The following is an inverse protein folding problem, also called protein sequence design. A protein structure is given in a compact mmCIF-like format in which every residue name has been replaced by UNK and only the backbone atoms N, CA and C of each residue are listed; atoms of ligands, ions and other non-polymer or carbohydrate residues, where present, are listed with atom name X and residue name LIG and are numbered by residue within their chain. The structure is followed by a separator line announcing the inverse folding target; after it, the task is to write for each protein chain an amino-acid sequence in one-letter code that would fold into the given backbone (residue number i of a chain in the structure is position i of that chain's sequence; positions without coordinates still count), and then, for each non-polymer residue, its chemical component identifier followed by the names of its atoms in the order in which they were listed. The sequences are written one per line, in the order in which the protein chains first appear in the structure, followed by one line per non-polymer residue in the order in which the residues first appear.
data_IF_357997114818
#
_entry.id   IF_357997114818
#
_cell.length_a   1.000
_cell.length_b   1.000
_cell.length_c   1.000
_cell.angle_alpha   90.00
_cell.angle_beta   90.00
_cell.angle_gamma   90.00
#
_symmetry.space_group_name_H-M   'P 1'
#
loop_
_entity.id
_entity.type
_entity.pdbx_description
1 polymer ?
#
# COMPACT_ATOMS: atom_id res chain seq x y z
N UNK A 1 13.01 34.32 -3.49
CA UNK A 1 13.20 32.63 -3.27
C UNK A 1 13.69 32.11 -4.48
N UNK A 2 14.30 32.48 -5.30
CA UNK A 2 15.31 31.81 -6.21
C UNK A 2 16.45 31.31 -5.38
N UNK A 3 16.69 32.50 -4.50
CA UNK A 3 18.45 32.70 -3.95
C UNK A 3 18.27 31.49 -2.92
N UNK A 4 17.13 31.74 -2.04
CA UNK A 4 16.97 30.77 -0.79
C UNK A 4 16.76 29.38 -1.21
N UNK A 5 16.71 29.13 -2.51
CA UNK A 5 16.17 27.48 -3.54
C UNK A 5 17.64 27.13 -3.90
N UNK A 6 18.68 27.87 -4.01
CA UNK A 6 19.96 27.96 -4.14
C UNK A 6 20.91 27.82 -3.65
N UNK A 7 20.51 28.22 -2.08
CA UNK A 7 21.12 27.94 -0.54
C UNK A 7 21.23 26.62 -0.14
N UNK A 8 19.31 25.97 -0.07
CA UNK A 8 18.88 24.70 -0.14
C UNK A 8 19.72 23.77 -0.83
N UNK A 9 19.76 23.91 -2.28
CA UNK A 9 20.48 23.09 -2.57
C UNK A 9 21.70 22.77 -2.63
N UNK A 10 22.76 24.00 -2.73
CA UNK A 10 23.96 23.91 -2.40
C UNK A 10 24.12 22.78 -0.51
N UNK A 11 23.43 23.51 0.17
CA UNK A 11 23.82 22.86 1.33
C UNK A 11 23.35 21.29 1.57
N UNK A 12 22.29 20.83 0.93
CA UNK A 12 21.87 19.40 0.53
C UNK A 12 22.74 18.80 -0.27
N UNK A 13 23.55 19.42 -1.36
CA UNK A 13 24.90 18.88 -1.53
C UNK A 13 25.99 18.17 -0.92
N UNK A 14 26.45 19.04 -0.04
CA UNK A 14 27.42 19.45 1.10
C UNK A 14 26.98 18.72 2.12
N UNK A 15 26.14 18.14 2.70
CA UNK A 15 24.91 17.10 3.51
C UNK A 15 25.30 16.17 2.86
N UNK A 16 25.01 15.40 1.08
CA UNK A 16 24.94 14.33 0.72
C UNK A 16 26.13 13.70 0.19
N UNK A 17 27.41 14.81 -0.28
CA UNK A 17 28.99 14.39 -0.13
C UNK A 17 29.14 14.23 1.16
N UNK A 18 29.06 14.33 2.43
CA UNK A 18 29.57 14.25 3.64
C UNK A 18 29.33 12.63 4.04
N UNK A 19 27.88 12.05 3.57
CA UNK A 19 27.26 11.32 3.83
C UNK A 19 27.60 10.17 2.80
N UNK A 20 27.37 9.87 2.06
CA UNK A 20 27.74 9.24 0.65
C UNK A 20 28.51 7.72 1.03
N UNK A 21 30.04 8.57 1.73
CA UNK A 21 31.45 7.45 1.55
C UNK A 21 30.50 6.46 2.91
N UNK A 22 30.02 6.91 4.24
CA UNK A 22 29.98 6.26 5.71
C UNK A 22 28.49 5.67 4.94
N UNK A 23 27.54 5.82 4.56
CA UNK A 23 26.41 5.28 4.42
C UNK A 23 26.00 4.12 3.14
N UNK A 24 27.09 4.68 1.89
CA UNK A 24 26.58 3.62 1.01
C UNK A 24 28.08 2.67 0.21
N UNK A 25 29.60 3.36 1.23
CA UNK A 25 30.77 3.21 0.74
C UNK A 25 31.42 1.56 0.65
N UNK A 26 30.69 0.90 1.70
CA UNK A 26 30.67 -0.44 2.24
C UNK A 26 29.91 -1.53 1.68
N UNK A 27 28.80 -0.86 0.66
CA UNK A 27 27.60 -1.93 0.53
C UNK A 27 27.48 -2.65 -0.85
N UNK A 28 27.15 -3.80 -0.88
CA UNK A 28 27.08 -4.79 -2.00
C UNK A 28 26.30 -4.56 -2.90
N UNK A 29 24.88 -4.03 -2.26
CA UNK A 29 24.00 -3.22 -3.22
C UNK A 29 23.49 -1.65 -3.25
N UNK A 30 23.67 -0.67 -3.23
CA UNK A 30 23.66 0.62 -2.88
C UNK A 30 21.54 1.30 -3.24
N UNK A 31 21.50 0.21 -4.25
CA UNK A 31 19.94 0.29 -4.39
C UNK A 31 19.11 -0.27 -3.14
N UNK A 32 19.57 -2.07 -2.36
CA UNK A 32 18.82 -2.43 -1.35
C UNK A 32 18.74 -1.08 -0.50
N UNK A 33 19.99 -0.57 -0.16
CA UNK A 33 19.67 0.45 0.87
C UNK A 33 18.64 1.69 0.42
N UNK A 34 18.96 2.30 -0.87
CA UNK A 34 17.77 3.01 -1.28
C UNK A 34 16.43 2.73 -1.13
N UNK A 35 15.80 1.57 -1.20
CA UNK A 35 14.45 0.63 -0.84
C UNK A 35 14.17 0.49 0.51
N UNK A 36 15.14 0.30 0.87
CA UNK A 36 15.14 -0.16 2.91
C UNK A 36 14.58 0.84 2.80
N UNK A 37 15.29 2.25 3.29
CA UNK A 37 15.03 3.17 3.65
C UNK A 37 13.84 4.07 3.18
N UNK A 38 13.61 3.71 1.82
CA UNK A 38 12.09 4.82 1.50
C UNK A 38 11.02 3.90 1.82
N UNK A 39 11.51 2.52 2.29
CA UNK A 39 10.58 1.63 2.92
C UNK A 39 9.71 2.12 4.30
N UNK A 40 10.80 3.23 4.66
CA UNK A 40 10.02 3.99 5.95
C UNK A 40 9.06 4.86 5.73
N UNK A 41 9.21 5.11 4.46
CA UNK A 41 8.12 6.52 3.48
C UNK A 41 7.11 5.84 2.94
N UNK A 42 7.30 5.10 2.12
CA UNK A 42 5.62 4.87 1.31
C UNK A 42 4.87 4.22 1.74
N UNK A 43 4.99 3.36 3.07
CA UNK A 43 3.41 2.55 3.84
C UNK A 43 2.55 4.19 4.11
N UNK A 44 3.03 5.00 4.51
CA UNK A 44 2.12 5.80 4.87
C UNK A 44 1.55 7.29 3.53
N UNK A 45 2.88 7.32 2.76
CA UNK A 45 1.96 7.72 1.93
C UNK A 45 1.27 7.42 0.73
N UNK A 46 0.97 5.98 0.90
CA UNK A 46 0.64 5.18 -0.23
C UNK A 46 -0.99 5.13 0.56
N UNK A 47 -1.16 5.01 1.90
CA UNK A 47 -1.78 5.56 2.94
C UNK A 47 -2.88 6.81 2.80
N UNK A 48 -1.87 7.29 2.97
CA UNK A 48 -2.77 8.80 3.21
C UNK A 48 -2.83 9.22 2.34
N UNK A 49 -1.98 9.74 0.95
CA UNK A 49 -2.58 10.11 -0.45
C UNK A 49 -3.69 9.25 -1.31
N UNK A 50 -3.72 7.46 -1.24
CA UNK A 50 -4.75 6.71 -1.48
C UNK A 50 -6.26 6.84 -1.38
N UNK A 51 -6.06 6.99 0.13
CA UNK A 51 -7.44 7.01 0.46
C UNK A 51 -8.14 9.03 1.09
N UNK A 52 -6.84 9.50 1.15
CA UNK A 52 -7.28 11.17 1.01
C UNK A 52 -7.93 11.45 -0.60
N UNK A 53 -7.17 11.13 -1.70
CA UNK A 53 -8.25 11.22 -2.76
C UNK A 53 -9.71 10.09 -3.30
N UNK A 54 -9.42 9.07 -2.71
CA UNK A 54 -10.61 8.32 -3.27
C UNK A 54 -11.77 7.87 -2.22
N UNK A 55 -11.28 8.24 -0.86
CA UNK A 55 -12.21 7.93 0.04
C UNK A 55 -12.66 9.40 0.89
N UNK A 56 -14.04 9.46 0.79
CA UNK A 56 -14.81 10.81 1.04
C UNK A 56 -15.08 11.16 2.36
N UNK A 57 -14.75 9.93 3.17
CA UNK A 57 -14.62 9.82 4.69
C UNK A 57 -12.80 9.95 5.21
N UNK A 58 -11.94 10.48 4.30
CA UNK A 58 -10.43 10.18 4.90
C UNK A 58 -10.73 11.04 5.67
N UNK A 59 -10.27 11.12 7.03
CA UNK A 59 -10.30 12.09 8.01
C UNK A 59 -8.58 12.77 7.34
N UNK A 60 -8.84 14.42 7.83
CA UNK A 60 -7.32 15.00 7.95
C UNK A 60 -6.59 15.06 8.91
N UNK A 61 -7.51 15.01 10.11
CA UNK A 61 -6.71 14.36 11.65
C UNK A 61 -5.92 12.80 11.24
N UNK A 62 -6.89 12.03 10.73
CA UNK A 62 -6.10 10.73 10.09
C UNK A 62 -4.72 10.72 9.14
N UNK A 63 -4.94 11.84 8.77
CA UNK A 63 -3.84 11.93 7.17
C UNK A 63 -2.59 12.10 8.07
N UNK A 64 -2.38 13.16 8.98
CA UNK A 64 -1.83 13.88 9.73
C UNK A 64 -1.17 13.21 10.28
N UNK A 65 -1.66 12.26 11.65
CA UNK A 65 -1.41 11.44 12.32
C UNK A 65 -0.62 9.72 11.97
N UNK A 66 -1.21 9.59 10.62
CA UNK A 66 -1.11 8.47 9.63
C UNK A 66 0.93 8.69 9.47
N UNK A 67 0.96 9.78 8.82
CA UNK A 67 2.11 10.35 8.09
C UNK A 67 3.19 11.13 9.51
N UNK A 68 2.51 11.05 10.55
CA UNK A 68 3.61 11.33 11.34
C UNK A 68 4.14 9.64 11.90
N UNK A 69 3.08 8.64 12.10
CA UNK A 69 3.40 7.48 12.80
C UNK A 69 4.49 6.85 11.99
N UNK A 70 4.22 7.06 10.49
CA UNK A 70 4.98 6.49 9.52
C UNK A 70 6.69 5.86 9.80
N UNK A 71 7.08 7.34 10.34
CA UNK A 71 8.38 6.93 10.51
C UNK A 71 8.64 6.61 11.57
N UNK A 72 8.38 6.44 13.07
CA UNK A 72 8.40 5.89 13.70
C UNK A 72 8.13 4.41 13.93
N UNK A 73 6.92 4.16 12.87
CA UNK A 73 6.24 2.58 12.84
C UNK A 73 7.79 1.70 12.04
N UNK A 74 8.58 2.88 11.11
CA UNK A 74 9.85 2.34 10.33
C UNK A 74 10.93 1.79 10.72
N UNK A 75 11.03 2.42 12.04
CA UNK A 75 12.18 2.35 12.76
C UNK A 75 12.06 1.30 13.83
N UNK A 76 10.70 1.60 14.45
CA UNK A 76 10.24 0.10 15.46
C UNK A 76 10.31 -0.87 14.76
N UNK A 77 9.71 -1.20 13.07
CA UNK A 77 9.94 -2.51 12.87
C UNK A 77 10.74 -2.76 12.05
N UNK A 78 11.99 -1.91 12.13
CA UNK A 78 13.94 -2.54 11.77
C UNK A 78 13.88 -3.25 13.34
N UNK A 79 13.73 -2.56 14.20
CA UNK A 79 14.60 -3.10 15.27
C UNK A 79 14.09 -4.06 16.07
N UNK A 80 12.85 -4.62 15.99
CA UNK A 80 11.57 -5.46 16.09
C UNK A 80 11.92 -6.57 15.42
N UNK A 81 12.02 -6.23 13.80
CA UNK A 81 11.82 -7.97 12.95
C UNK A 81 12.85 -7.78 12.30
N UNK A 82 14.39 -7.34 12.23
CA UNK A 82 15.73 -7.21 11.89
C UNK A 82 15.69 -8.77 10.78
N UNK A 83 15.80 -9.26 11.08
CA UNK A 83 15.52 -10.48 10.37
C UNK A 83 14.54 -11.15 9.04
N UNK A 84 13.96 -10.11 9.06
CA UNK A 84 12.76 -10.17 8.02
C UNK A 84 13.06 -8.83 6.70
N UNK A 85 13.06 -9.26 5.30
CA UNK A 85 13.02 -8.49 4.42
C UNK A 85 12.12 -7.67 4.35
N UNK A 86 12.95 -6.04 4.22
CA UNK A 86 12.62 -4.79 4.31
C UNK A 86 11.28 -4.46 3.66
N UNK A 87 11.00 -5.48 2.43
CA UNK A 87 9.00 -4.99 1.94
C UNK A 87 8.39 -6.06 2.67
N UNK A 88 8.34 -6.77 3.34
CA UNK A 88 7.60 -7.52 3.99
C UNK A 88 7.34 -6.29 5.02
N UNK A 89 8.28 -5.89 5.95
CA UNK A 89 8.48 -4.74 7.06
C UNK A 89 7.57 -4.01 6.44
N UNK A 90 7.84 -3.17 5.06
CA UNK A 90 6.60 -2.49 5.15
C UNK A 90 5.68 -2.83 4.54
N UNK A 91 5.36 -3.88 3.81
CA UNK A 91 4.04 -4.40 4.06
C UNK A 91 2.75 -4.66 5.10
N UNK A 92 4.04 -4.69 6.08
CA UNK A 92 3.12 -4.62 7.93
C UNK A 92 2.67 -3.04 8.37
N UNK A 93 3.82 -2.45 7.90
CA UNK A 93 3.54 -1.13 8.46
C UNK A 93 2.46 -0.52 7.44
N UNK A 94 2.15 -0.45 6.17
CA UNK A 94 1.17 0.04 5.36
C UNK A 94 -0.45 -1.21 6.24
N UNK A 95 -0.42 -1.73 6.45
CA UNK A 95 -1.58 -2.77 6.95
C UNK A 95 -1.88 -2.15 8.51
N UNK A 96 -0.77 -1.89 9.16
CA UNK A 96 -1.07 -1.13 10.71
C UNK A 96 -1.60 0.03 10.61
N UNK A 97 -0.55 1.07 9.27
CA UNK A 97 -1.17 2.63 9.40
C UNK A 97 -2.99 2.45 8.71
N UNK A 98 -2.78 1.35 7.71
CA UNK A 98 -4.55 1.88 7.13
C UNK A 98 -5.57 1.40 8.01
N UNK A 99 -5.03 0.48 8.77
CA UNK A 99 -6.23 0.23 10.19
C UNK A 99 -6.34 1.41 10.67
N UNK A 100 -5.09 1.68 11.47
CA UNK A 100 -5.38 3.04 11.94
C UNK A 100 -5.77 4.40 11.24
N UNK A 101 -5.77 4.69 9.96
CA UNK A 101 -6.50 5.85 9.03
C UNK A 101 -7.86 5.39 9.04
N UNK A 102 -8.23 4.01 8.99
CA UNK A 102 -9.62 3.81 8.91
C UNK A 102 -10.34 4.32 9.80
N UNK A 103 -9.54 3.43 11.48
CA UNK A 103 -10.59 3.62 13.05
C UNK A 103 -10.37 5.26 13.30
N UNK A 104 -9.52 6.12 13.08
CA UNK A 104 -9.27 7.65 13.35
C UNK A 104 -10.14 8.22 12.15
N UNK A 105 -10.41 7.70 10.82
CA UNK A 105 -11.60 8.33 10.28
C UNK A 105 -12.40 8.16 10.50
N UNK A 106 -13.36 7.02 11.06
CA UNK A 106 -14.68 6.59 11.44
C UNK A 106 -14.98 7.62 12.72
N UNK A 107 -13.76 7.56 13.94
CA UNK A 107 -14.36 8.16 14.40
C UNK A 107 -14.30 10.02 14.63
N UNK A 108 -13.77 10.51 13.99
CA UNK A 108 -13.51 12.17 13.68
C UNK A 108 -15.02 12.95 13.62
N UNK A 109 -15.36 13.73 13.87
CA UNK A 109 -16.02 14.41 14.20
C UNK A 109 -16.52 15.26 13.22
N UNK A 110 -15.34 15.92 12.92
CA UNK A 110 -15.44 16.94 11.93
C UNK A 110 -16.14 16.54 9.86
N UNK A 111 -16.99 16.52 10.29
CA UNK A 111 -18.17 15.76 8.62
C UNK A 111 -18.78 17.12 8.28
N UNK A 112 -18.93 17.03 7.06
CA UNK A 112 -20.35 17.42 6.53
C UNK A 112 -21.72 16.36 5.74
N UNK A 113 -22.69 16.55 5.68
CA UNK A 113 -23.95 15.96 4.92
C UNK A 113 -23.26 15.99 3.32
N UNK A 114 -23.22 14.86 2.63
CA UNK A 114 -23.19 14.56 1.54
C UNK A 114 -24.33 14.13 0.54
N UNK A 115 -24.50 14.60 -0.80
CA UNK A 115 -25.63 13.97 -1.30
C UNK A 115 -24.89 12.60 -2.03
N UNK A 116 -25.92 11.93 -1.40
CA UNK A 116 -25.66 10.38 -2.56
C UNK A 116 -25.26 10.26 -3.73
N UNK A 117 -23.97 8.95 -4.18
CA UNK A 117 -24.02 8.57 -5.74
C UNK A 117 -25.57 8.12 -6.48
N UNK A 118 -25.42 8.46 -7.79
CA UNK A 118 -26.74 7.98 -8.12
C UNK A 118 -27.08 6.25 -8.43
N UNK A 119 -28.22 6.25 -8.27
CA UNK A 119 -28.39 4.61 -8.33
C UNK A 119 -27.70 3.83 -9.00
N UNK A 120 -27.24 3.96 -10.24
CA UNK A 120 -26.45 3.26 -10.86
C UNK A 120 -25.11 3.29 -10.48
N UNK A 121 -24.05 4.45 -9.99
CA UNK A 121 -23.06 4.48 -10.06
C UNK A 121 -22.73 3.81 -8.08
N UNK A 122 -23.77 3.93 -7.20
CA UNK A 122 -23.83 3.18 -6.12
C UNK A 122 -24.20 1.73 -6.32
N UNK A 123 -24.90 1.03 -7.32
CA UNK A 123 -24.52 -0.50 -7.69
C UNK A 123 -23.44 -0.72 -7.88
N UNK A 124 -22.56 0.19 -9.15
CA UNK A 124 -21.54 -0.11 -9.62
C UNK A 124 -20.45 -0.53 -8.85
N UNK A 125 -20.81 0.77 -7.35
CA UNK A 125 -19.67 0.93 -6.38
C UNK A 125 -19.18 -0.12 -5.52
N UNK A 126 -20.49 -1.02 -5.14
CA UNK A 126 -20.82 -1.97 -4.50
C UNK A 126 -20.33 -3.46 -4.66
N UNK A 127 -20.86 -3.29 -6.15
CA UNK A 127 -20.58 -4.90 -6.68
C UNK A 127 -18.86 -4.46 -7.43
N UNK A 128 -18.41 -3.75 -7.43
CA UNK A 128 -16.89 -3.84 -7.40
C UNK A 128 -16.09 -3.74 -5.80
N UNK A 129 -16.80 -3.22 -4.72
CA UNK A 129 -16.45 -3.67 -3.69
C UNK A 129 -16.50 -4.75 -2.85
N UNK A 130 -17.86 -5.59 -3.81
CA UNK A 130 -17.76 -7.04 -3.25
C UNK A 130 -16.24 -7.66 -3.95
N UNK A 131 -16.15 -7.71 -5.67
CA UNK A 131 -15.27 -8.08 -6.51
C UNK A 131 -13.96 -8.24 -5.76
N UNK A 132 -13.75 -6.70 -5.38
CA UNK A 132 -12.17 -6.45 -4.59
C UNK A 132 -11.93 -7.07 -3.52
N UNK A 133 -12.97 -6.90 -2.69
CA UNK A 133 -13.38 -7.24 -0.76
C UNK A 133 -13.42 -8.87 -0.97
N UNK A 134 -13.87 -9.68 -1.96
CA UNK A 134 -13.88 -10.92 -2.00
C UNK A 134 -12.53 -11.78 -2.18
N UNK A 135 -11.77 -10.55 -3.52
CA UNK A 135 -10.44 -10.90 -3.68
C UNK A 135 -9.66 -10.78 -2.95
N UNK A 136 -9.11 -9.50 -1.92
CA UNK A 136 -8.38 -9.37 -1.02
C UNK A 136 -8.53 -10.13 0.23
N UNK A 137 -10.02 -10.70 0.44
CA UNK A 137 -9.74 -11.89 1.77
C UNK A 137 -9.42 -12.97 1.05
N UNK A 138 -9.25 -13.46 0.08
CA UNK A 138 -8.95 -14.69 -0.45
C UNK A 138 -7.33 -14.67 -0.32
N UNK A 139 -6.71 -13.81 -0.90
CA UNK A 139 -5.32 -13.40 -0.76
C UNK A 139 -4.83 -13.19 0.87
N UNK A 140 -5.97 -12.85 1.51
CA UNK A 140 -5.14 -12.88 2.74
C UNK A 140 -5.22 -14.49 3.41
N UNK A 141 -6.17 -15.04 3.55
CA UNK A 141 -6.71 -16.73 3.63
C UNK A 141 -6.14 -17.49 3.08
N UNK A 142 -5.22 -17.10 1.89
CA UNK A 142 -4.28 -18.04 1.12
C UNK A 142 -3.14 -17.70 1.85
N UNK A 143 -2.60 -16.54 1.74
CA UNK A 143 -1.12 -16.16 3.03
C UNK A 143 -1.26 -16.76 4.06
N UNK A 144 -2.59 -16.73 4.64
CA UNK A 144 -2.91 -17.45 6.19
C UNK A 144 -2.59 -18.92 5.92
N UNK A 145 -3.32 -19.80 5.41
CA UNK A 145 -3.30 -20.66 4.72
C UNK A 145 -1.66 -21.63 5.06
N UNK A 146 -0.68 -21.14 3.82
CA UNK A 146 0.00 -20.98 3.66
C UNK A 146 1.73 -20.97 4.75
N UNK A 147 1.10 -19.67 5.68
CA UNK A 147 2.21 -19.53 6.66
C UNK A 147 1.85 -20.35 8.13
N UNK A 148 0.53 -20.84 8.49
CA UNK A 148 0.25 -21.54 9.48
C UNK A 148 0.34 -23.19 9.05
N UNK A 149 0.48 -23.60 7.87
CA UNK A 149 1.05 -25.06 7.46
C UNK A 149 2.34 -25.03 7.64
N UNK A 150 3.06 -24.07 6.98
CA UNK A 150 4.73 -23.76 7.47
C UNK A 150 4.91 -23.78 8.60
N UNK A 151 4.15 -23.53 9.99
CA UNK A 151 4.79 -23.24 11.23
C UNK A 151 4.31 -24.52 11.25
N UNK A 152 3.24 -25.49 11.40
CA UNK A 152 3.27 -26.60 11.47
C UNK A 152 4.11 -27.67 11.05
N UNK A 153 4.64 -27.73 10.08
CA UNK A 153 6.23 -28.38 9.53
C UNK A 153 7.50 -27.47 9.48
N UNK A 154 7.76 -27.17 10.71
CA UNK A 154 9.02 -25.96 10.41
C UNK A 154 10.33 -27.00 10.21
N UNK A 155 10.53 -26.80 9.38
CA UNK A 155 12.15 -27.35 8.61
C UNK A 155 12.18 -27.74 7.54
N UNK A 156 10.74 -27.54 6.62
CA UNK A 156 10.47 -28.40 5.19
C UNK A 156 11.70 -28.16 3.97
N UNK A 157 11.74 -28.85 3.08
CA UNK A 157 12.61 -28.87 2.11
C UNK A 157 12.11 -27.77 0.90
N UNK A 158 12.35 -26.38 0.56
CA UNK A 158 11.55 -25.97 -0.71
C UNK A 158 11.32 -27.14 -1.74
N UNK A 159 12.53 -27.98 -2.39
CA UNK A 159 12.54 -28.69 -3.53
C UNK A 159 11.32 -30.02 -2.94
N UNK A 160 10.86 -30.14 -1.81
CA UNK A 160 10.00 -31.27 -1.84
C UNK A 160 8.76 -31.20 -1.40
N UNK A 161 8.48 -29.73 -0.62
CA UNK A 161 7.12 -29.53 0.21
C UNK A 161 6.36 -27.93 -0.85
N UNK A 162 5.41 -27.87 -1.04
CA UNK A 162 5.22 -27.44 -2.18
C UNK A 162 4.87 -25.82 -0.95
N UNK A 163 4.33 -26.44 0.41
CA UNK A 163 3.81 -25.27 1.66
C UNK A 163 5.51 -24.05 2.11
N UNK A 164 6.87 -25.25 2.03
CA UNK A 164 7.98 -24.55 1.98
C UNK A 164 8.49 -23.88 0.97
N UNK A 165 8.17 -24.43 -0.73
CA UNK A 165 8.34 -23.72 -1.30
C UNK A 165 7.92 -22.22 -1.82
N UNK A 166 6.46 -21.90 -1.45
CA UNK A 166 5.78 -21.13 -1.28
C UNK A 166 5.67 -19.79 -0.47
N UNK A 167 6.29 -20.49 0.63
CA UNK A 167 7.48 -19.58 1.75
C UNK A 167 8.32 -18.92 1.64
N UNK A 168 9.18 -19.92 0.92
CA UNK A 168 10.99 -19.17 0.76
C UNK A 168 10.49 -18.15 -0.49
N UNK A 169 9.74 -18.26 -1.59
CA UNK A 169 9.25 -17.37 -3.03
C UNK A 169 8.21 -16.15 -2.21
N UNK A 170 8.15 -15.96 -1.35
CA UNK A 170 7.79 -14.65 -0.68
C UNK A 170 6.12 -14.61 -0.47
N UNK A 171 5.63 -15.91 -0.64
CA UNK A 171 4.16 -16.30 -0.60
C UNK A 171 3.44 -15.04 0.20
N UNK A 172 3.82 -15.01 1.44
CA UNK A 172 3.43 -13.97 2.48
C UNK A 172 3.24 -12.51 2.46
N UNK A 173 3.77 -11.89 0.85
CA UNK A 173 3.25 -10.88 0.40
C UNK A 173 1.99 -10.80 0.00
N UNK A 174 1.35 -12.05 0.07
CA UNK A 174 -0.47 -11.75 -0.33
C UNK A 174 -1.37 -11.24 0.80
N UNK A 175 -0.52 -10.61 2.21
CA UNK A 175 -1.13 -10.18 2.95
C UNK A 175 -0.77 -8.82 2.60
N UNK A 176 0.02 -8.27 2.16
CA UNK A 176 -0.44 -7.07 1.90
C UNK A 176 -0.98 -6.72 0.54
N UNK A 177 -0.99 -7.36 -0.21
CA UNK A 177 -1.84 -7.25 -1.72
C UNK A 177 -3.42 -7.83 -1.39
N UNK A 178 -3.75 -8.87 -0.24
CA UNK A 178 -4.64 -8.59 0.01
C UNK A 178 -5.33 -7.45 0.98
N UNK A 179 -4.84 -6.70 1.76
CA UNK A 179 -5.54 -5.54 2.07
C UNK A 179 -5.30 -4.36 1.18
N UNK A 180 -4.12 -4.39 0.59
CA UNK A 180 -4.33 -3.32 -0.60
C UNK A 180 -5.06 -3.03 -1.62
N UNK A 181 -5.69 -4.39 -2.14
CA UNK A 181 -6.98 -4.74 -2.85
C UNK A 181 -7.96 -4.86 -2.18
N UNK A 182 -7.99 -5.30 -0.85
CA UNK A 182 -9.52 -5.01 -0.08
C UNK A 182 -9.51 -3.57 0.79
N UNK A 183 -8.61 -3.19 1.15
CA UNK A 183 -8.94 -1.34 0.91
C UNK A 183 -9.48 -0.98 0.17
N UNK A 184 -9.69 -1.00 -0.95
CA UNK A 184 -10.41 -0.41 -2.37
C UNK A 184 -11.98 -0.61 -2.12
N UNK A 185 -12.31 -2.49 -1.58
CA UNK A 185 -13.36 -2.49 -0.96
C UNK A 185 -14.38 -1.54 -0.43
N UNK A 186 -13.22 -1.31 0.70
CA UNK A 186 -13.58 0.06 2.46
C UNK A 186 -14.35 0.50 2.17
N UNK A 187 -13.24 1.76 1.08
CA UNK A 187 -14.13 2.69 0.19
C UNK A 187 -14.65 3.15 -0.99
N UNK A 188 -14.91 1.97 -1.61
CA UNK A 188 -15.90 2.27 -2.36
C UNK A 188 -17.07 1.88 -2.06
N UNK A 189 -17.24 0.82 -0.89
CA UNK A 189 -18.43 0.39 -0.05
C UNK A 189 -19.09 1.74 0.78
N UNK A 190 -17.86 2.70 1.49
CA UNK A 190 -18.33 4.20 2.06
C UNK A 190 -18.79 5.02 1.29
N UNK A 191 -17.88 5.21 0.62
CA UNK A 191 -18.28 6.42 -0.79
C UNK A 191 -20.14 6.00 -1.26
N UNK A 192 -20.23 4.79 -1.35
CA UNK A 192 -21.47 4.25 -1.70
C UNK A 192 -22.39 4.48 -0.79
N UNK A 193 -22.52 4.72 0.34
CA UNK A 193 -23.10 4.15 1.86
C UNK A 193 -23.44 5.31 2.17
N UNK A 194 -22.41 6.03 2.82
CA UNK A 194 -22.23 7.24 4.14
C UNK A 194 -22.72 8.34 3.42
N UNK A 195 -23.68 8.75 4.48
CA UNK A 195 -24.39 10.27 4.25
C UNK A 195 -23.90 11.26 4.69
N UNK A 196 -22.28 11.39 4.72
CA UNK A 196 -21.33 11.98 5.87
C UNK A 196 -20.10 12.16 4.80
N UNK A 197 -19.03 13.26 4.86
CA UNK A 197 -17.74 13.38 4.34
C UNK A 197 -17.03 14.25 5.35
N UNK A 198 -15.71 13.81 4.93
CA UNK A 198 -14.67 15.23 5.29
C UNK A 198 -15.02 16.53 4.77
N UNK A 199 -14.89 17.70 5.83
CA UNK A 199 -14.86 18.99 5.00
C UNK A 199 -14.28 19.32 3.90
N UNK A 200 -12.78 18.52 3.84
CA UNK A 200 -12.56 18.58 2.22
C UNK A 200 -12.26 17.64 2.07
N UNK A 201 -13.04 16.96 1.84
CA UNK A 201 -13.37 15.43 0.91
C UNK A 201 -13.20 15.91 -0.63
N UNK A 202 -12.60 15.26 -1.53
CA UNK A 202 -12.41 15.54 -2.66
C UNK A 202 -13.69 15.52 -3.27
N UNK A 203 -14.51 15.78 -4.52
CA UNK A 203 -15.02 15.25 -5.09
C UNK A 203 -14.82 14.02 -6.54
N UNK A 204 -15.16 12.87 -6.28
CA UNK A 204 -15.20 11.66 -7.00
C UNK A 204 -16.31 11.58 -8.03
N UNK A 205 -15.71 11.76 -9.40
CA UNK A 205 -16.26 11.20 -10.39
C UNK A 205 -15.70 9.96 -11.15
N UNK A 206 -16.88 9.08 -11.27
CA UNK A 206 -16.61 7.85 -11.78
C UNK A 206 -16.33 8.19 -13.43
N UNK A 207 -16.90 8.87 -13.82
CA UNK A 207 -16.26 9.02 -15.49
C UNK A 207 -15.28 9.58 -15.82
N UNK A 208 -14.89 9.82 -14.62
CA UNK A 208 -12.92 10.47 -14.75
C UNK A 208 -11.94 9.40 -14.79
N UNK A 209 -12.84 8.17 -14.36
CA UNK A 209 -11.56 6.75 -14.79
C UNK A 209 -12.15 6.02 -15.62
N UNK A 210 -13.07 6.79 -16.48
CA UNK A 210 -13.48 5.62 -17.86
C UNK A 210 -12.25 5.73 -18.48
N UNK A 211 -11.99 4.67 -18.64
CA UNK A 211 -10.87 4.08 -19.95
C UNK A 211 -11.30 3.82 -21.74
N UNK A 212 -10.85 4.57 -22.54
CA UNK A 212 -11.34 4.37 -24.16
C UNK A 212 -10.56 2.59 -24.23
N UNK A 213 -11.14 2.21 -25.49
CA UNK A 213 -10.51 0.28 -25.96
C UNK A 213 -9.72 0.31 -25.89
N UNK A 214 -9.17 0.76 -26.82
CA UNK A 214 -7.55 0.98 -26.91
C UNK A 214 -6.49 0.76 -25.68
N UNK A 215 -6.73 1.86 -24.81
CA UNK A 215 -6.64 1.67 -23.40
C UNK A 215 -6.35 0.40 -22.88
N UNK A 216 -7.82 -0.18 -22.57
CA UNK A 216 -7.71 -1.71 -21.72
C UNK A 216 -7.25 -3.11 -22.90
N UNK A 217 -7.35 -2.41 -24.12
CA UNK A 217 -6.62 -3.74 -24.87
C UNK A 217 -4.87 -3.81 -25.02
N UNK A 218 -4.62 -2.22 -24.50
CA UNK A 218 -2.97 -2.35 -24.29
C UNK A 218 -2.45 -2.94 -22.86
N UNK A 219 -3.27 -2.71 -21.87
CA UNK A 219 -3.65 -2.77 -20.22
C UNK A 219 -3.36 -4.26 -20.47
N UNK A 220 -4.22 -4.80 -20.86
CA UNK A 220 -4.33 -6.43 -20.86
C UNK A 220 -3.08 -7.08 -21.97
N UNK A 221 -2.68 -6.50 -22.84
CA UNK A 221 -1.22 -7.03 -23.64
C UNK A 221 0.23 -7.06 -22.46
N UNK A 222 -0.19 -5.61 -22.42
CA UNK A 222 0.62 -5.53 -20.52
C UNK A 222 0.91 -7.10 -19.65
N UNK A 223 -0.34 -6.75 -19.09
CA UNK A 223 -0.57 -8.27 -18.21
C UNK A 223 -0.10 -9.47 -18.28
N UNK A 224 -0.68 -9.92 -19.96
CA UNK A 224 -0.20 -10.89 -20.70
C UNK A 224 1.40 -11.36 -20.78
N UNK A 225 1.68 -10.37 -21.51
CA UNK A 225 3.48 -10.24 -21.78
C UNK A 225 4.30 -10.20 -20.19
N UNK A 226 3.83 -9.61 -19.17
CA UNK A 226 4.11 -9.28 -17.65
C UNK A 226 4.30 -11.16 -17.58
N UNK A 227 2.92 -11.71 -17.49
CA UNK A 227 2.62 -13.12 -16.93
C UNK A 227 3.39 -13.73 -17.72
N UNK A 228 3.30 -14.11 -19.25
CA UNK A 228 4.52 -14.94 -20.17
C UNK A 228 6.21 -14.86 -19.66
N UNK A 229 6.56 -13.15 -19.40
CA UNK A 229 8.04 -13.42 -18.90
C UNK A 229 8.34 -14.07 -17.65
N UNK A 230 7.29 -13.54 -16.40
CA UNK A 230 7.48 -14.74 -15.32
C UNK A 230 6.86 -16.14 -15.75
N UNK A 231 6.74 -16.57 -16.43
CA UNK A 231 5.98 -18.11 -16.70
C UNK A 231 6.94 -19.05 -17.21
N UNK A 232 8.08 -17.74 -17.94
CA UNK A 232 8.77 -18.59 -19.35
C UNK A 232 10.24 -18.49 -18.51
N UNK A 233 10.50 -17.41 -17.71
CA UNK A 233 11.79 -17.46 -17.12
C UNK A 233 11.82 -17.78 -15.39
N UNK A 234 11.13 -18.27 -14.74
CA UNK A 234 11.11 -18.79 -13.78
C UNK A 234 11.73 -20.18 -13.71
#
# INVERSE_FOLDING_TARGET
MVSVGRLVAVGALIIALIAVEPLLGGLDQAFQYIQEYSGFIYPGIIVVFGLGLLWKRASSTAAVWTAILTIPMGILFKIMLPNVAFQFRAGYIFILLFVFFVVVSYFDKKYVRCEQPSETDQKQMLLWAKILGSAGILMILAAAIVTILGMIHPGGNPDTSVIAYLNDIGFQAFYFFGVLTGSSAIWLYSNSKDRVQDVKALPINLKLFATDRGYTIGTCGIVLITFLLYALLW
#
